data_IF_241440084249
#
_entry.id   IF_241440084249
#
_cell.length_a   1.000
_cell.length_b   1.000
_cell.length_c   1.000
_cell.angle_alpha   90.00
_cell.angle_beta   90.00
_cell.angle_gamma   90.00
#
_symmetry.space_group_name_H-M   'P 1'
#
loop_
_entity.id
_entity.type
_entity.pdbx_description
1 polymer ?
#
# COMPACT_ATOMS: atom_id res chain seq x y z
N UNK A 1 40.89 -5.14 -0.43
CA UNK A 1 39.83 -5.63 -1.65
C UNK A 1 38.60 -6.03 -0.99
N UNK A 2 37.86 -5.10 -1.42
CA UNK A 2 36.29 -5.12 -0.88
C UNK A 2 35.87 -5.83 -1.93
N UNK A 3 35.28 -7.38 -1.81
CA UNK A 3 34.61 -8.39 -2.39
C UNK A 3 32.95 -7.50 -2.57
N UNK A 4 32.77 -7.04 -3.89
CA UNK A 4 31.57 -6.85 -3.97
C UNK A 4 30.48 -7.85 -3.99
N UNK A 5 29.71 -8.47 -3.30
CA UNK A 5 28.57 -9.25 -3.62
C UNK A 5 27.50 -8.52 -4.58
N UNK A 6 27.86 -8.80 -6.00
CA UNK A 6 26.69 -8.16 -6.53
C UNK A 6 25.36 -9.43 -5.97
N UNK A 7 24.19 -8.70 -5.42
CA UNK A 7 22.94 -9.18 -5.33
C UNK A 7 22.31 -9.32 -7.07
N UNK A 8 22.51 -11.06 -7.23
CA UNK A 8 21.75 -11.18 -8.36
C UNK A 8 19.98 -10.65 -8.23
N UNK A 9 19.68 -10.02 -7.10
CA UNK A 9 18.13 -9.64 -7.49
C UNK A 9 18.58 -7.90 -7.47
N UNK A 10 18.45 -7.04 -8.55
CA UNK A 10 18.00 -6.21 -8.54
C UNK A 10 17.52 -5.71 -7.44
N UNK A 11 18.48 -4.48 -6.82
CA UNK A 11 17.79 -3.50 -5.43
C UNK A 11 16.93 -2.83 -5.97
N UNK A 12 16.01 -3.52 -5.09
CA UNK A 12 14.18 -2.57 -5.01
C UNK A 12 14.76 -1.40 -3.99
N UNK A 13 14.56 -0.26 -4.59
CA UNK A 13 14.17 0.49 -3.48
C UNK A 13 13.01 1.39 -3.14
N UNK A 14 13.18 1.59 -2.00
CA UNK A 14 11.49 2.26 -1.47
C UNK A 14 11.79 3.75 -0.84
N UNK A 15 11.23 4.96 -2.09
CA UNK A 15 11.07 6.06 -2.01
C UNK A 15 10.00 7.06 -1.76
N UNK A 16 9.55 8.05 -1.75
CA UNK A 16 8.30 8.72 -1.79
C UNK A 16 8.19 9.02 -3.27
N UNK A 17 6.79 9.94 -3.76
CA UNK A 17 6.65 9.66 -4.72
C UNK A 17 6.47 11.11 -4.90
N UNK A 18 6.44 11.11 -6.60
CA UNK A 18 7.34 12.15 -6.87
C UNK A 18 5.55 12.59 -8.00
N UNK A 19 5.39 13.49 -8.62
CA UNK A 19 4.63 14.13 -9.63
C UNK A 19 4.89 13.14 -10.73
N UNK A 20 5.53 13.14 -11.46
CA UNK A 20 5.87 12.32 -12.03
C UNK A 20 5.94 10.48 -12.10
N UNK A 21 5.57 10.18 -10.87
CA UNK A 21 5.56 8.81 -10.09
C UNK A 21 3.78 8.96 -10.41
N UNK A 22 3.19 9.67 -9.67
CA UNK A 22 1.78 9.78 -9.58
C UNK A 22 0.69 10.12 -10.88
N UNK A 23 1.03 10.81 -11.58
CA UNK A 23 0.90 10.46 -13.07
C UNK A 23 1.11 8.92 -13.78
N UNK A 24 1.90 8.89 -13.69
CA UNK A 24 2.40 7.38 -14.14
C UNK A 24 1.35 6.09 -13.66
N UNK A 25 1.36 6.48 -12.39
CA UNK A 25 0.64 5.48 -11.36
C UNK A 25 -1.12 5.76 -11.93
N UNK A 26 -1.36 6.61 -12.17
CA UNK A 26 -2.62 7.29 -12.77
C UNK A 26 -3.09 6.55 -14.32
N UNK A 27 -2.26 6.77 -15.25
CA UNK A 27 -2.42 5.70 -16.09
C UNK A 27 -2.16 4.49 -16.42
N UNK A 28 -1.83 3.92 -15.55
CA UNK A 28 -1.42 2.25 -15.48
C UNK A 28 -2.44 1.68 -14.39
N UNK A 29 -3.10 2.31 -13.26
CA UNK A 29 -3.96 1.97 -12.27
C UNK A 29 -5.30 1.23 -13.21
N UNK A 30 -5.71 1.14 -13.84
CA UNK A 30 -6.97 0.52 -14.33
C UNK A 30 -6.27 -0.98 -15.59
N UNK A 31 -5.38 -0.79 -15.97
CA UNK A 31 -4.55 -1.72 -16.31
C UNK A 31 -4.05 -2.93 -15.38
N UNK A 32 -3.59 -2.45 -14.37
CA UNK A 32 -2.91 -3.41 -13.18
C UNK A 32 -3.70 -4.05 -12.79
N UNK A 33 -5.23 -3.62 -12.72
CA UNK A 33 -6.35 -3.81 -11.42
C UNK A 33 -7.51 -4.91 -12.35
N UNK A 34 -7.33 -4.78 -14.05
CA UNK A 34 -8.38 -4.85 -15.02
C UNK A 34 -9.80 -4.36 -14.41
N UNK A 35 -9.59 -3.17 -14.21
CA UNK A 35 -11.08 -2.36 -14.06
C UNK A 35 -10.93 -1.02 -13.66
N UNK A 36 -12.09 0.15 -13.59
CA UNK A 36 -12.19 1.74 -13.27
C UNK A 36 -11.66 1.52 -11.35
N UNK A 37 -10.52 1.39 -11.69
CA UNK A 37 -9.71 2.01 -10.41
C UNK A 37 -9.36 3.40 -10.33
N UNK A 38 -8.88 3.78 -11.40
CA UNK A 38 -8.24 5.06 -11.06
C UNK A 38 -8.87 6.58 -10.77
N UNK A 39 -10.35 5.98 -10.45
CA UNK A 39 -11.13 7.13 -10.01
C UNK A 39 -10.78 7.03 -7.91
N UNK A 40 -10.02 5.38 -7.58
CA UNK A 40 -9.62 5.28 -5.99
C UNK A 40 -8.17 6.10 -6.10
N UNK A 41 -7.44 6.23 -6.59
CA UNK A 41 -6.36 7.12 -6.64
C UNK A 41 -6.52 8.89 -6.53
N UNK A 42 -7.36 9.16 -5.76
CA UNK A 42 -7.88 10.52 -5.45
C UNK A 42 -6.60 11.57 -5.41
N UNK A 43 -6.52 12.61 -6.07
CA UNK A 43 -5.37 13.48 -6.29
C UNK A 43 -4.75 13.88 -4.89
N UNK A 44 -6.14 14.22 -3.69
CA UNK A 44 -5.85 14.56 -2.49
C UNK A 44 -4.47 13.53 -1.74
N UNK A 45 -4.25 12.24 -2.24
CA UNK A 45 -3.28 11.31 -1.64
C UNK A 45 -2.33 11.66 -1.99
N UNK A 46 -1.98 12.80 -3.43
CA UNK A 46 -0.26 12.92 -3.95
C UNK A 46 -0.24 14.75 -3.40
N UNK A 47 -1.28 15.41 -3.34
CA UNK A 47 -1.38 16.82 -3.03
C UNK A 47 -1.27 17.20 -1.42
N UNK A 48 -2.05 16.52 -0.86
CA UNK A 48 -2.35 16.90 0.71
C UNK A 48 -1.85 15.47 1.34
N UNK A 49 -1.66 14.33 1.02
CA UNK A 49 -1.17 13.13 2.05
C UNK A 49 0.56 13.08 0.99
N UNK A 50 0.90 13.03 0.34
CA UNK A 50 1.81 12.74 -1.00
C UNK A 50 3.33 12.67 0.35
N UNK A 51 3.51 12.95 1.50
CA UNK A 51 4.46 12.71 2.47
C UNK A 51 4.25 11.26 3.21
N UNK A 52 2.90 10.38 2.86
CA UNK A 52 2.39 9.22 3.36
C UNK A 52 2.96 8.52 1.97
N UNK A 53 2.79 8.47 1.11
CA UNK A 53 2.66 8.48 -0.31
C UNK A 53 4.52 7.30 -0.86
N UNK A 54 4.39 6.17 -0.72
CA UNK A 54 5.80 5.35 -1.61
C UNK A 54 5.31 4.73 -3.12
N UNK A 55 6.20 4.59 -3.51
CA UNK A 55 6.66 3.90 -4.32
C UNK A 55 7.93 2.73 -3.97
N UNK A 56 7.67 1.92 -4.85
CA UNK A 56 8.60 1.01 -5.11
C UNK A 56 9.43 0.55 -6.46
N UNK A 57 10.64 0.97 -6.81
CA UNK A 57 11.20 0.89 -7.89
C UNK A 57 12.20 -0.33 -8.28
N UNK A 58 12.14 -0.70 -9.23
CA UNK A 58 13.81 -0.93 -10.07
C UNK A 58 13.87 -1.44 -10.87
N UNK A 59 15.41 -0.99 -10.82
CA UNK A 59 15.95 -0.54 -12.40
C UNK A 59 15.56 0.33 -13.15
N UNK A 60 15.15 1.37 -12.30
CA UNK A 60 14.25 2.91 -12.55
C UNK A 60 13.01 3.01 -12.89
N UNK A 61 12.23 1.32 -12.70
CA UNK A 61 10.72 1.40 -13.20
C UNK A 61 9.68 1.12 -12.05
N UNK A 62 8.77 1.63 -11.72
CA UNK A 62 8.23 1.29 -11.06
C UNK A 62 7.21 0.24 -10.86
N UNK A 63 7.48 -0.32 -9.84
CA UNK A 63 6.64 -1.61 -9.56
C UNK A 63 5.72 -1.61 -8.54
N UNK A 64 5.74 -0.72 -7.79
CA UNK A 64 4.66 -0.52 -7.06
C UNK A 64 4.50 0.40 -6.43
N UNK A 65 3.32 1.21 -5.65
CA UNK A 65 3.10 2.24 -4.80
C UNK A 65 2.23 1.82 -3.85
N UNK A 66 2.03 3.38 -2.37
CA UNK A 66 1.07 2.61 -1.62
C UNK A 66 1.12 3.91 -1.36
N UNK A 67 -0.86 4.52 -0.79
CA UNK A 67 -0.69 5.33 -0.74
C UNK A 67 -1.68 5.21 0.62
N UNK A 68 -1.60 6.37 1.47
CA UNK A 68 -1.72 6.00 2.81
C UNK A 68 -2.22 7.66 4.15
N UNK A 69 -2.72 7.64 4.81
CA UNK A 69 -2.66 8.64 5.51
C UNK A 69 -2.22 7.99 6.94
N UNK A 70 -1.68 9.31 7.93
CA UNK A 70 -1.91 8.78 9.37
C UNK A 70 -2.89 10.01 10.22
N UNK A 71 -3.59 9.19 10.61
CA UNK A 71 -4.35 10.38 11.63
C UNK A 71 -4.13 10.40 13.42
N UNK A 72 -4.07 11.14 13.55
CA UNK A 72 -3.05 10.99 15.32
C UNK A 72 -4.15 10.75 16.14
N UNK A 73 -3.64 10.96 16.91
CA UNK A 73 -4.46 11.30 18.56
C UNK A 73 -6.01 11.70 18.52
N UNK A 74 -7.06 11.47 18.88
CA UNK A 74 -6.82 9.68 19.70
C UNK A 74 -6.49 8.25 18.65
N UNK A 75 -7.16 8.84 17.61
CA UNK A 75 -7.44 7.51 16.77
C UNK A 75 -5.62 6.29 16.74
N UNK A 76 -4.71 7.64 16.52
CA UNK A 76 -2.94 7.51 16.45
C UNK A 76 -3.21 5.72 15.29
N UNK A 77 -3.61 5.86 14.13
CA UNK A 77 -3.73 4.97 12.98
C UNK A 77 -2.82 5.58 11.85
N UNK A 78 -2.20 4.57 10.93
CA UNK A 78 -1.92 4.74 9.88
C UNK A 78 -3.02 3.74 9.32
N UNK A 79 -3.23 4.37 8.13
CA UNK A 79 -4.67 3.99 7.47
C UNK A 79 -3.99 3.62 6.10
N UNK A 80 -4.18 2.53 5.16
CA UNK A 80 -3.53 1.93 4.01
C UNK A 80 -4.81 2.17 2.84
N UNK A 81 -4.74 3.47 2.47
CA UNK A 81 -5.89 3.28 1.33
C UNK A 81 -5.91 2.57 0.01
N UNK A 82 -4.65 2.91 -0.65
CA UNK A 82 -4.70 1.45 -2.03
C UNK A 82 -2.84 1.40 -2.21
N UNK A 83 -3.22 -0.14 -2.48
CA UNK A 83 -1.56 -0.21 -2.48
C UNK A 83 -1.59 -1.73 -4.60
N UNK A 84 -0.96 -0.82 -4.89
CA UNK A 84 -0.57 -1.80 -6.34
C UNK A 84 0.52 -1.88 -6.65
N UNK A 85 0.68 -3.02 -7.23
CA UNK A 85 1.88 -4.08 -7.40
C UNK A 85 1.48 -4.06 -9.15
N UNK A 86 2.71 -3.91 -9.91
CA UNK A 86 2.53 -4.08 -11.39
C UNK A 86 2.58 -5.75 -11.47
N UNK A 87 2.08 -6.12 -12.35
CA UNK A 87 1.36 -7.30 -12.63
C UNK A 87 2.66 -8.49 -12.75
N UNK A 88 3.44 -7.99 -13.35
CA UNK A 88 4.72 -8.59 -13.96
C UNK A 88 5.71 -9.08 -12.17
N UNK A 89 5.57 -8.42 -11.46
CA UNK A 89 6.52 -8.06 -9.74
C UNK A 89 5.30 -8.69 -8.83
N UNK A 90 4.18 -9.08 -9.09
CA UNK A 90 3.30 -9.60 -7.88
C UNK A 90 4.16 -10.99 -7.52
N UNK A 91 3.53 -11.41 -6.26
CA UNK A 91 3.94 -12.18 -5.47
C UNK A 91 6.01 -12.71 -5.13
N UNK A 92 6.29 -11.14 -4.97
CA UNK A 92 7.96 -11.16 -4.65
C UNK A 92 7.72 -10.02 -3.93
N UNK A 93 6.96 -10.14 -2.92
CA UNK A 93 6.86 -9.62 -1.66
C UNK A 93 7.11 -7.99 -1.40
N UNK A 94 6.76 -7.65 -2.81
CA UNK A 94 6.85 -5.69 -2.99
C UNK A 94 5.79 -5.28 -2.22
N UNK A 95 4.65 -5.87 -2.53
CA UNK A 95 3.28 -5.47 -1.54
C UNK A 95 3.75 -5.23 0.41
N UNK A 96 4.68 -6.43 0.84
CA UNK A 96 5.26 -6.64 2.26
C UNK A 96 6.08 -5.44 2.46
N UNK A 97 6.91 -5.16 1.55
CA UNK A 97 8.17 -4.05 1.75
C UNK A 97 7.50 -2.84 1.69
N UNK A 98 6.51 -2.61 0.95
CA UNK A 98 6.05 -1.21 1.26
C UNK A 98 5.28 -0.96 2.14
N UNK A 99 4.30 -1.97 2.75
CA UNK A 99 3.86 -2.42 4.30
C UNK A 99 4.64 -1.85 5.41
N UNK A 100 5.79 -2.90 5.18
CA UNK A 100 6.90 -2.59 6.67
C UNK A 100 7.53 -0.91 6.26
N UNK A 101 7.54 -0.61 5.05
CA UNK A 101 8.43 0.82 5.41
C UNK A 101 7.16 1.76 5.93
N UNK A 102 5.67 1.90 5.57
CA UNK A 102 4.71 2.28 5.80
C UNK A 102 4.86 2.36 7.09
N UNK A 103 4.91 0.82 7.83
CA UNK A 103 4.47 0.87 9.28
C UNK A 103 5.22 1.07 10.16
N UNK A 104 6.69 1.42 9.32
CA UNK A 104 7.96 1.73 10.17
C UNK A 104 8.09 3.81 10.18
N UNK A 105 7.51 3.97 9.37
CA UNK A 105 7.23 5.55 9.28
C UNK A 105 5.98 6.09 10.53
N UNK A 106 4.94 5.32 10.13
CA UNK A 106 3.86 5.29 11.05
C UNK A 106 4.86 5.21 12.97
N UNK A 107 5.18 4.03 13.31
CA UNK A 107 5.99 3.64 14.46
C UNK A 107 6.56 5.27 14.97
N UNK A 108 7.63 5.76 14.13
CA UNK A 108 8.19 7.14 14.01
C UNK A 108 7.54 8.50 14.29
N UNK A 109 6.50 8.19 13.94
CA UNK A 109 5.19 9.34 13.69
C UNK A 109 4.07 9.03 15.22
N UNK A 110 4.56 7.96 16.11
CA UNK A 110 4.21 7.82 17.31
C UNK A 110 2.07 7.16 17.06
N UNK A 111 2.15 6.67 15.67
CA UNK A 111 0.99 5.89 15.62
C UNK A 111 1.48 4.25 16.25
N UNK A 112 0.10 3.78 16.70
CA UNK A 112 -0.52 3.11 17.49
C UNK A 112 -0.85 1.51 16.49
N UNK A 113 -1.17 1.53 15.36
CA UNK A 113 -1.88 0.47 14.10
C UNK A 113 -1.72 1.35 13.25
N UNK A 114 -1.94 -0.13 12.00
CA UNK A 114 -2.30 0.39 10.93
C UNK A 114 -3.40 -0.47 10.45
N UNK A 115 -4.22 0.00 9.76
CA UNK A 115 -5.44 -0.43 9.11
C UNK A 115 -5.31 -0.30 7.63
N UNK A 116 -6.38 -1.29 7.24
CA UNK A 116 -6.47 -0.97 5.71
C UNK A 116 -8.08 -1.90 5.60
N UNK A 117 -8.59 -1.61 4.16
CA UNK A 117 -10.01 -2.26 3.92
C UNK A 117 -9.67 -2.98 2.48
N UNK A 118 -10.65 -4.04 2.43
CA UNK A 118 -10.78 -4.34 1.39
C UNK A 118 -12.31 -4.77 0.85
N UNK A 119 -12.98 -4.84 -0.46
CA UNK A 119 -14.48 -5.26 -0.37
C UNK A 119 -14.76 -6.63 -0.10
N UNK A 120 -15.95 -6.74 0.98
CA UNK A 120 -15.96 -8.49 1.30
C UNK A 120 -16.05 -9.30 -0.28
N UNK A 121 -15.87 -10.66 0.09
CA UNK A 121 -16.32 -11.80 -0.99
C UNK A 121 -14.78 -11.79 -2.01
N UNK A 122 -13.92 -11.61 -1.67
CA UNK A 122 -12.05 -11.64 -2.28
C UNK A 122 -11.37 -12.25 -1.48
N UNK A 123 -10.89 -13.48 -0.94
CA UNK A 123 -9.72 -14.17 -0.13
C UNK A 123 -8.43 -13.58 -0.26
N UNK A 124 -8.03 -13.05 -1.75
CA UNK A 124 -6.71 -12.72 -2.01
C UNK A 124 -6.26 -11.50 -1.04
N UNK A 125 -6.83 -10.24 -1.00
CA UNK A 125 -6.69 -9.47 0.17
C UNK A 125 -6.81 -9.71 1.80
N UNK A 126 -7.45 -10.99 2.17
CA UNK A 126 -7.49 -11.90 3.36
C UNK A 126 -6.48 -12.63 3.49
N UNK A 127 -5.61 -13.06 2.34
CA UNK A 127 -4.55 -13.88 2.46
C UNK A 127 -3.38 -13.06 3.05
N UNK A 128 -3.44 -11.82 1.88
CA UNK A 128 -2.17 -11.10 1.92
C UNK A 128 -2.10 -10.05 3.33
N UNK A 129 -3.32 -9.81 3.65
CA UNK A 129 -2.81 -8.97 5.18
C UNK A 129 -2.55 -9.79 5.85
N UNK A 130 -3.25 -11.19 6.32
CA UNK A 130 -2.98 -12.39 7.40
C UNK A 130 -1.47 -12.62 7.48
N UNK A 131 -0.68 -12.67 5.43
CA UNK A 131 0.42 -13.39 5.76
C UNK A 131 1.43 -12.48 6.50
N UNK A 132 0.87 -11.03 6.76
CA UNK A 132 1.45 -9.92 7.46
C UNK A 132 1.37 -9.80 8.80
N UNK A 133 0.40 -10.25 9.33
CA UNK A 133 -0.08 -10.42 10.99
C UNK A 133 -1.28 -9.35 10.85
N UNK A 134 -1.94 -9.25 9.70
CA UNK A 134 -3.40 -8.45 10.43
C UNK A 134 -4.26 -9.40 10.63
N UNK A 135 -4.79 -8.96 11.21
CA UNK A 135 -6.54 -9.33 12.04
C UNK A 135 -7.62 -8.85 10.84
N UNK A 136 -8.45 -9.81 10.52
CA UNK A 136 -8.86 -9.54 9.47
C UNK A 136 -10.23 -9.81 10.09
N UNK A 137 -11.39 -8.51 9.80
CA UNK A 137 -12.88 -8.60 10.44
C UNK A 137 -14.09 -8.54 9.03
N UNK A 138 -14.96 -9.16 9.02
CA UNK A 138 -16.05 -8.50 7.89
C UNK A 138 -17.01 -7.41 8.48
N UNK A 139 -16.93 -7.02 8.56
CA UNK A 139 -18.32 -5.75 8.64
C UNK A 139 -19.24 -5.43 7.79
N UNK A 140 -20.57 -5.82 7.79
CA UNK A 140 -21.82 -5.98 6.91
C UNK A 140 -21.99 -4.20 6.52
N UNK A 141 -22.35 -3.86 5.67
CA UNK A 141 -22.76 -2.58 5.07
C UNK A 141 -22.32 -1.61 5.58
N UNK A 142 -20.71 -1.74 5.99
CA UNK A 142 -19.71 -0.59 5.92
C UNK A 142 -19.72 0.76 5.38
N UNK A 143 -19.83 0.42 3.76
CA UNK A 143 -19.80 1.19 3.04
C UNK A 143 -21.49 1.75 2.72
N UNK A 144 -21.95 0.97 3.49
CA UNK A 144 -23.66 1.44 3.14
C UNK A 144 -24.52 -0.01 2.50
N UNK A 145 -25.38 0.45 2.59
CA UNK A 145 -26.30 -1.09 2.70
C UNK A 145 -26.04 -1.79 1.57
N UNK A 146 -25.29 -2.96 1.81
CA UNK A 146 -24.65 -3.88 0.51
C UNK A 146 -23.84 -4.04 0.19
N UNK A 147 -23.03 -2.97 0.70
CA UNK A 147 -21.79 -2.44 0.70
C UNK A 147 -20.65 -3.25 1.98
N UNK A 148 -20.26 -4.77 2.22
CA UNK A 148 -19.57 -4.84 3.58
C UNK A 148 -18.07 -4.79 2.99
N UNK A 149 -17.07 -4.62 3.95
CA UNK A 149 -15.90 -4.62 3.46
C UNK A 149 -15.63 -5.86 4.85
N UNK A 150 -14.26 -5.79 4.13
CA UNK A 150 -13.25 -6.64 5.57
C UNK A 150 -12.14 -5.89 6.46
N UNK A 151 -12.46 -5.32 6.88
CA UNK A 151 -11.33 -4.67 7.95
C UNK A 151 -10.13 -5.17 9.08
N UNK A 152 -8.79 -4.15 7.89
CA UNK A 152 -7.54 -5.42 8.80
C UNK A 152 -6.60 -4.32 9.63
N UNK A 153 -6.54 -5.11 10.71
CA UNK A 153 -5.68 -4.13 11.72
C UNK A 153 -4.62 -4.85 12.23
N UNK A 154 -3.80 -4.46 12.43
CA UNK A 154 -2.36 -4.83 13.05
C UNK A 154 -1.59 -3.91 14.03
N UNK A 155 -1.47 -4.24 15.69
CA UNK A 155 -0.63 -3.44 16.03
C UNK A 155 0.39 -3.11 15.98
N UNK A 156 1.15 -1.90 15.86
CA UNK A 156 2.40 -1.45 16.00
C UNK A 156 3.49 -1.84 16.93
#
# INVERSE_FOLDING_TARGET
MWCSCYSLFGDMQIRGITKVDYDYIISVLDQWWGGPAGKRADPMFFYEFGDHALMAERDGQLIGFLFGVMVPAPSATGYVHLVGIHPDHRRRSVGKHLYEHFSERCRAAGMKRIKSIASAGHEGPVRFHQSMGFESNEVADYAGPGRSRVVFVKEL
#
